data_IF_488002731345
#
_entry.id   IF_488002731345
#
_cell.length_a   1.000
_cell.length_b   1.000
_cell.length_c   1.000
_cell.angle_alpha   90.00
_cell.angle_beta   90.00
_cell.angle_gamma   90.00
#
_symmetry.space_group_name_H-M   'P 1'
#
loop_
_entity.id
_entity.type
_entity.pdbx_description
1 polymer ?
#
# COMPACT_ATOMS: atom_id res chain seq x y z
N UNK A 1 -24.98 15.49 4.66
CA UNK A 1 -25.00 14.15 5.39
C UNK A 1 -23.72 13.75 5.63
N UNK A 2 -22.93 13.18 6.71
CA UNK A 2 -21.82 12.89 7.09
C UNK A 2 -21.00 11.36 6.03
N UNK A 3 -22.05 10.48 5.53
CA UNK A 3 -21.80 9.64 4.32
C UNK A 3 -21.16 10.20 3.48
N UNK A 4 -22.09 11.30 2.60
CA UNK A 4 -21.65 11.93 2.14
C UNK A 4 -20.33 12.66 1.59
N UNK A 5 -20.04 13.37 3.20
CA UNK A 5 -18.83 13.87 2.81
C UNK A 5 -17.47 13.12 3.09
N UNK A 6 -17.92 11.66 3.91
CA UNK A 6 -16.89 11.13 3.99
C UNK A 6 -16.54 9.43 2.75
N UNK A 7 -17.27 9.35 2.45
CA UNK A 7 -17.11 8.45 1.20
C UNK A 7 -16.88 9.06 -0.18
N UNK A 8 -16.62 8.34 -0.97
CA UNK A 8 -16.48 8.75 -2.40
C UNK A 8 -17.04 7.58 -3.14
N UNK A 9 -17.98 8.10 -4.48
CA UNK A 9 -18.94 7.58 -5.15
C UNK A 9 -17.77 6.43 -6.27
N UNK A 10 -16.59 7.16 -6.37
CA UNK A 10 -15.84 7.01 -7.52
C UNK A 10 -13.84 7.08 -7.23
N UNK A 11 -13.94 6.00 -6.09
CA UNK A 11 -12.63 5.64 -5.98
C UNK A 11 -11.87 4.89 -7.12
N UNK A 12 -10.55 5.57 -7.51
CA UNK A 12 -10.00 4.99 -8.52
C UNK A 12 -9.41 4.01 -8.37
N UNK A 13 -8.90 3.01 -9.59
CA UNK A 13 -7.98 1.51 -9.11
C UNK A 13 -7.10 1.89 -10.57
N UNK A 14 -5.97 1.71 -10.63
CA UNK A 14 -5.17 1.87 -11.67
C UNK A 14 -3.97 0.95 -11.46
N UNK A 15 -4.05 0.23 -12.69
CA UNK A 15 -2.82 -1.21 -12.93
C UNK A 15 -1.98 -1.36 -13.60
N UNK A 16 -0.71 -0.82 -14.28
CA UNK A 16 -0.04 -0.76 -15.17
C UNK A 16 1.00 -1.96 -15.09
N UNK A 17 0.92 -2.30 -16.16
CA UNK A 17 2.68 -3.63 -16.10
C UNK A 17 3.00 -3.88 -17.81
N UNK A 18 4.73 -3.75 -17.55
CA UNK A 18 5.16 -3.90 -18.86
C UNK A 18 5.81 -4.98 -18.97
N UNK A 19 6.00 -5.68 -19.55
CA UNK A 19 6.82 -7.33 -20.17
C UNK A 19 7.81 -6.81 -20.95
N UNK A 20 8.92 -7.34 -21.03
CA UNK A 20 10.16 -7.26 -22.04
C UNK A 20 10.66 -9.04 -22.24
N UNK A 21 10.43 -9.17 -22.81
CA UNK A 21 11.39 -11.00 -23.08
C UNK A 21 12.23 -11.03 -24.08
N UNK A 22 13.26 -11.51 -24.03
CA UNK A 22 13.79 -12.00 -25.03
C UNK A 22 15.13 -13.00 -24.80
N UNK A 23 15.49 -13.56 -25.81
CA UNK A 23 16.66 -14.26 -25.69
C UNK A 23 17.31 -14.53 -26.75
N UNK A 24 18.15 -15.34 -26.88
CA UNK A 24 19.32 -16.10 -28.09
C UNK A 24 19.60 -17.70 -27.80
N UNK A 25 19.72 -18.53 -28.54
CA UNK A 25 20.29 -19.73 -28.39
C UNK A 25 21.17 -19.86 -26.59
N UNK A 26 21.87 -19.00 -26.35
CA UNK A 26 22.20 -19.58 -24.95
C UNK A 26 21.61 -18.62 -23.85
N UNK A 27 20.71 -17.41 -23.99
CA UNK A 27 20.40 -17.05 -23.08
C UNK A 27 19.09 -16.59 -23.29
N UNK A 28 18.42 -16.59 -21.94
CA UNK A 28 16.72 -16.01 -22.16
C UNK A 28 16.61 -15.03 -20.98
N UNK A 29 15.67 -14.02 -21.10
CA UNK A 29 15.36 -12.74 -20.05
C UNK A 29 14.14 -12.65 -20.09
N UNK A 30 12.97 -12.20 -18.83
CA UNK A 30 12.47 -11.88 -19.16
C UNK A 30 12.44 -10.39 -18.07
N UNK A 31 12.09 -9.31 -18.34
CA UNK A 31 11.72 -8.26 -17.38
C UNK A 31 10.20 -7.67 -17.49
N UNK A 32 9.83 -7.66 -15.65
CA UNK A 32 8.73 -6.89 -15.77
C UNK A 32 8.41 -5.95 -15.14
N UNK A 33 8.34 -4.28 -14.91
CA UNK A 33 7.52 -3.31 -14.50
C UNK A 33 6.52 -3.31 -14.31
N UNK A 34 5.96 -3.18 -12.95
CA UNK A 34 4.39 -2.72 -12.44
C UNK A 34 4.20 -2.02 -11.99
N UNK A 35 3.47 -1.18 -12.42
CA UNK A 35 2.18 -0.14 -11.34
C UNK A 35 1.38 -0.15 -11.04
N UNK A 36 0.53 -0.24 -9.69
CA UNK A 36 -0.72 -0.11 -8.99
C UNK A 36 -1.08 1.27 -8.18
N UNK A 37 -2.22 1.78 -7.99
CA UNK A 37 -2.90 2.69 -7.20
C UNK A 37 -4.29 2.49 -6.90
N UNK A 38 -4.45 2.35 -5.94
CA UNK A 38 -6.05 2.60 -5.62
C UNK A 38 -6.37 3.69 -4.49
N UNK A 39 -7.18 3.95 -4.31
CA UNK A 39 -7.52 5.20 -3.82
C UNK A 39 -8.82 4.65 -3.35
N UNK A 40 -8.97 5.11 -1.55
CA UNK A 40 -10.09 4.57 -0.63
C UNK A 40 -11.18 4.97 -0.82
N UNK A 41 -12.41 4.29 -0.73
CA UNK A 41 -13.42 4.93 -0.74
C UNK A 41 -13.66 6.01 0.22
N UNK A 42 -13.04 5.89 1.08
CA UNK A 42 -12.99 6.76 2.41
C UNK A 42 -12.00 8.14 2.32
N UNK A 43 -12.86 9.38 2.32
CA UNK A 43 -12.16 10.06 2.19
C UNK A 43 -10.80 10.50 1.06
N UNK A 44 -10.98 9.11 -0.23
CA UNK A 44 -10.39 9.21 -1.29
C UNK A 44 -8.66 9.27 -1.00
N UNK A 45 -7.77 10.08 -2.03
CA UNK A 45 -6.81 10.18 -2.81
C UNK A 45 -6.01 10.45 -1.11
N UNK A 46 -6.25 11.54 -0.73
CA UNK A 46 -5.43 12.36 0.09
C UNK A 46 -5.69 11.85 1.60
N UNK A 47 -7.04 11.06 2.08
CA UNK A 47 -6.83 10.24 3.15
C UNK A 47 -6.37 8.90 3.43
N UNK A 48 -6.87 7.95 2.01
CA UNK A 48 -6.94 6.61 2.23
C UNK A 48 -6.35 6.08 1.00
N UNK A 49 -4.87 5.73 0.68
CA UNK A 49 -4.06 5.71 -0.51
C UNK A 49 -3.52 4.66 -0.06
N UNK A 50 -3.36 3.42 -1.42
CA UNK A 50 -2.02 2.68 -2.08
C UNK A 50 -1.68 2.60 -3.02
N UNK A 51 -0.34 2.66 -3.00
CA UNK A 51 0.18 2.43 -4.41
C UNK A 51 1.30 1.81 -3.84
N UNK A 52 1.52 0.90 -5.37
CA UNK A 52 2.52 -0.39 -5.40
C UNK A 52 3.44 0.16 -6.89
N UNK A 53 4.95 -0.61 -6.57
CA UNK A 53 5.80 -0.69 -7.61
C UNK A 53 6.62 -1.32 -7.48
N UNK A 54 6.32 -2.25 -8.58
CA UNK A 54 6.86 -3.47 -8.24
C UNK A 54 8.33 -3.46 -9.79
N UNK A 55 8.91 -4.34 -9.70
CA UNK A 55 10.49 -4.80 -10.45
C UNK A 55 10.74 -6.43 -10.36
N UNK A 56 10.55 -6.83 -11.49
CA UNK A 56 10.97 -8.50 -11.21
C UNK A 56 12.27 -8.38 -12.52
N UNK A 57 13.36 -9.42 -12.57
CA UNK A 57 13.95 -9.66 -14.04
C UNK A 57 14.01 -11.37 -13.16
N UNK A 58 14.28 -11.89 -14.74
CA UNK A 58 14.36 -13.37 -14.55
C UNK A 58 15.46 -13.71 -15.43
N UNK A 59 16.77 -14.83 -15.57
CA UNK A 59 17.42 -14.56 -16.61
C UNK A 59 17.76 -16.13 -16.51
N UNK A 60 17.90 -16.98 -17.32
CA UNK A 60 18.77 -17.94 -17.90
C UNK A 60 20.29 -17.98 -18.75
N UNK A 61 21.57 -18.42 -18.31
CA UNK A 61 22.22 -18.31 -19.23
C UNK A 61 22.83 -20.03 -19.29
N UNK A 62 23.46 -20.51 -20.61
CA UNK A 62 24.06 -21.47 -20.81
C UNK A 62 25.65 -21.20 -20.99
N UNK A 63 26.44 -21.16 -20.16
CA UNK A 63 27.55 -21.69 -20.04
C UNK A 63 28.58 -21.69 -21.52
N UNK A 64 28.02 -23.10 -21.60
CA UNK A 64 28.65 -23.24 -22.83
C UNK A 64 27.27 -23.93 -24.16
N UNK A 65 27.52 -22.98 -25.00
CA UNK A 65 26.92 -22.88 -26.37
C UNK A 65 26.28 -24.04 -27.09
N UNK A 66 27.39 -25.25 -26.96
CA UNK A 66 26.39 -26.32 -27.73
C UNK A 66 26.27 -27.85 -26.55
N UNK A 67 25.95 -27.02 -25.45
CA UNK A 67 26.11 -28.20 -23.98
C UNK A 67 25.24 -27.65 -23.53
N UNK A 68 24.36 -28.65 -22.84
CA UNK A 68 23.70 -28.33 -21.76
C UNK A 68 24.42 -28.39 -20.28
N UNK A 69 25.85 -28.63 -20.32
CA UNK A 69 26.65 -29.23 -18.72
C UNK A 69 26.09 -28.38 -18.21
N UNK A 70 25.96 -26.92 -17.95
CA UNK A 70 25.94 -25.54 -17.32
C UNK A 70 25.35 -24.52 -17.69
N UNK A 71 24.01 -24.72 -17.19
CA UNK A 71 23.45 -23.44 -16.91
C UNK A 71 23.39 -22.44 -15.73
N UNK A 72 22.85 -21.43 -15.42
CA UNK A 72 23.36 -20.39 -14.29
C UNK A 72 22.45 -19.97 -14.48
N UNK A 73 21.66 -19.23 -13.50
CA UNK A 73 20.17 -18.27 -13.84
C UNK A 73 20.31 -17.75 -12.61
N UNK A 74 19.11 -16.25 -12.65
CA UNK A 74 18.59 -15.39 -11.49
C UNK A 74 17.66 -14.91 -11.62
N UNK A 75 16.65 -15.14 -10.46
CA UNK A 75 15.27 -14.35 -10.26
C UNK A 75 15.12 -13.05 -9.27
N UNK A 76 15.18 -11.87 -9.64
CA UNK A 76 15.32 -10.62 -8.31
C UNK A 76 13.54 -10.34 -8.86
N UNK A 77 13.18 -10.27 -8.09
CA UNK A 77 12.13 -8.90 -7.16
C UNK A 77 12.54 -7.99 -6.21
N UNK A 78 11.71 -6.95 -7.06
CA UNK A 78 12.02 -5.59 -6.07
C UNK A 78 10.59 -5.33 -6.14
N UNK A 79 9.90 -4.82 -4.97
CA UNK A 79 8.52 -4.25 -4.61
C UNK A 79 8.46 -3.05 -3.56
N UNK A 80 7.97 -2.12 -3.82
CA UNK A 80 7.80 -1.08 -3.04
C UNK A 80 6.28 -0.54 -2.88
N UNK A 81 5.34 -0.24 -1.30
CA UNK A 81 4.19 -0.01 -1.44
C UNK A 81 4.53 0.81 -0.51
N UNK A 82 3.27 2.05 -0.62
CA UNK A 82 3.17 3.04 0.13
C UNK A 82 1.54 2.89 0.61
N UNK A 83 1.22 3.20 1.55
CA UNK A 83 -0.22 3.39 1.63
C UNK A 83 -0.62 4.55 2.87
N UNK A 84 -1.37 4.94 3.20
CA UNK A 84 -1.75 5.49 4.41
C UNK A 84 -3.63 5.24 4.06
N UNK A 85 -4.25 5.89 5.83
CA UNK A 85 -5.18 5.30 6.29
C UNK A 85 -5.95 5.63 7.16
N UNK A 86 -6.89 5.69 7.76
CA UNK A 86 -7.81 5.87 8.40
C UNK A 86 -7.98 4.65 9.32
N UNK A 87 -8.12 4.99 10.61
CA UNK A 87 -8.25 3.95 12.06
C UNK A 87 -9.74 3.41 11.75
N UNK A 88 -9.89 2.17 11.62
CA UNK A 88 -10.55 1.01 11.38
C UNK A 88 -10.99 0.27 13.03
N UNK A 89 -10.04 0.00 13.88
CA UNK A 89 -9.48 -1.32 14.68
C UNK A 89 -10.27 -1.57 15.27
N UNK A 90 -11.24 -0.71 15.98
CA UNK A 90 -12.12 -1.78 16.75
C UNK A 90 -13.18 -0.66 17.04
N UNK A 91 -14.23 -0.90 17.78
CA UNK A 91 -16.09 -0.62 18.72
C UNK A 91 -15.84 0.68 18.97
N UNK A 92 -14.56 1.45 18.88
CA UNK A 92 -14.30 3.09 19.84
C UNK A 92 -13.27 3.69 19.38
N UNK A 93 -12.53 3.20 18.32
CA UNK A 93 -11.63 3.84 18.02
C UNK A 93 -12.02 3.56 16.08
N UNK A 94 -12.80 3.92 16.23
CA UNK A 94 -13.22 3.58 14.79
C UNK A 94 -14.31 4.56 14.11
N UNK A 95 -13.47 5.32 12.98
CA UNK A 95 -13.79 6.62 12.46
C UNK A 95 -15.31 6.56 11.36
N UNK A 96 -15.28 5.42 10.76
CA UNK A 96 -16.78 4.81 9.79
C UNK A 96 -17.59 4.36 10.99
N UNK A 97 -17.73 4.58 12.16
CA UNK A 97 -18.58 4.35 13.04
C UNK A 97 -19.29 5.74 13.47
N UNK A 98 -18.44 6.47 13.46
CA UNK A 98 -19.05 7.78 13.70
C UNK A 98 -19.81 8.62 12.84
N UNK A 99 -19.25 8.08 11.64
CA UNK A 99 -20.11 8.92 10.19
C UNK A 99 -21.52 7.95 10.33
N UNK A 100 -21.83 7.16 10.69
CA UNK A 100 -23.77 6.31 11.57
C UNK A 100 -23.77 7.11 12.74
N UNK A 101 -23.33 6.88 13.50
CA UNK A 101 -23.32 7.63 14.89
C UNK A 101 -23.97 8.56 14.99
N UNK A 102 -22.95 9.52 14.46
CA UNK A 102 -23.72 11.31 14.65
C UNK A 102 -24.56 11.62 13.83
N UNK A 103 -25.12 12.62 14.93
CA UNK A 103 -26.49 13.36 14.43
C UNK A 103 -26.41 13.91 12.90
N UNK A 104 -26.85 13.95 11.79
CA UNK A 104 -27.06 13.99 10.50
C UNK A 104 -27.34 15.73 9.98
N UNK A 105 -27.85 16.57 11.46
CA UNK A 105 -28.13 17.91 11.67
C UNK A 105 -27.03 18.50 12.09
N UNK A 106 -26.09 17.91 12.49
CA UNK A 106 -25.11 18.54 13.25
C UNK A 106 -24.06 19.02 12.12
N UNK A 107 -23.24 19.86 11.99
CA UNK A 107 -22.89 20.59 11.28
C UNK A 107 -21.67 20.22 11.32
N UNK A 108 -20.86 19.90 9.91
CA UNK A 108 -19.32 19.78 9.87
C UNK A 108 -18.31 20.68 10.54
N UNK A 109 -18.00 21.62 10.37
CA UNK A 109 -17.36 22.90 9.98
C UNK A 109 -18.49 23.89 11.41
N UNK A 110 -17.44 24.78 11.62
CA UNK A 110 -18.21 25.49 13.11
C UNK A 110 -16.79 26.64 13.08
N UNK A 111 -17.37 28.18 12.99
CA UNK A 111 -16.52 29.08 13.50
C UNK A 111 -16.12 29.33 15.05
N UNK A 112 -16.51 28.36 15.74
CA UNK A 112 -16.21 28.46 17.30
C UNK A 112 -15.65 27.55 17.80
N UNK A 113 -14.34 27.14 17.04
CA UNK A 113 -13.96 25.51 17.88
C UNK A 113 -12.65 26.59 18.73
N UNK A 114 -12.66 25.99 19.96
CA UNK A 114 -11.28 26.66 20.80
C UNK A 114 -9.57 26.11 20.63
N UNK A 115 -9.44 25.10 19.32
CA UNK A 115 -8.02 24.89 18.90
C UNK A 115 -7.81 24.98 17.30
N UNK A 116 -8.10 26.30 17.13
CA UNK A 116 -8.27 27.09 15.64
C UNK A 116 -8.38 25.71 14.46
N UNK A 117 -9.36 25.18 14.78
CA UNK A 117 -9.85 23.99 14.19
C UNK A 117 -11.04 24.61 13.47
N UNK A 118 -11.49 24.08 12.10
CA UNK A 118 -12.54 24.36 11.23
C UNK A 118 -14.17 23.64 11.94
N UNK A 119 -13.45 22.69 12.73
CA UNK A 119 -14.23 21.15 12.90
C UNK A 119 -15.04 21.83 13.53
N UNK A 120 -16.17 21.46 13.92
CA UNK A 120 -17.39 21.34 14.54
C UNK A 120 -17.17 20.66 16.16
N UNK A 121 -17.35 20.97 17.16
CA UNK A 121 -17.27 19.74 18.59
C UNK A 121 -18.77 19.30 18.13
N UNK A 122 -18.92 17.96 17.95
CA UNK A 122 -20.01 17.33 17.93
C UNK A 122 -20.57 16.67 19.26
N UNK A 123 -19.71 16.31 20.27
CA UNK A 123 -19.90 15.89 21.53
C UNK A 123 -19.88 16.65 22.40
N UNK A 124 -20.18 18.37 22.64
CA UNK A 124 -20.50 18.65 23.63
C UNK A 124 -21.54 20.22 23.49
N UNK A 125 -22.20 19.63 22.38
CA UNK A 125 -23.37 20.16 21.63
C UNK A 125 -24.80 19.65 22.25
N UNK A 126 -25.76 20.37 21.66
CA UNK A 126 -27.10 20.31 21.20
C UNK A 126 -26.85 18.56 20.62
N UNK A 127 -26.31 18.51 19.97
CA UNK A 127 -25.86 17.28 19.06
C UNK A 127 -25.32 15.98 19.67
N UNK A 128 -24.71 15.93 21.10
CA UNK A 128 -24.43 15.15 21.84
C UNK A 128 -24.75 14.00 21.46
N UNK A 129 -23.83 12.78 21.16
CA UNK A 129 -24.17 11.41 20.58
C UNK A 129 -22.64 10.59 21.55
N UNK A 130 -21.95 10.98 22.12
CA UNK A 130 -20.54 10.47 22.69
C UNK A 130 -19.37 10.33 21.98
N UNK A 131 -19.89 10.08 20.39
CA UNK A 131 -18.55 10.09 19.47
C UNK A 131 -18.20 11.87 18.89
N UNK A 132 -17.67 11.96 18.45
CA UNK A 132 -16.29 13.47 18.32
C UNK A 132 -16.73 13.28 16.96
N UNK A 133 -16.45 14.25 16.20
CA UNK A 133 -16.82 14.58 14.91
C UNK A 133 -15.74 14.03 13.76
N UNK A 134 -16.77 12.63 12.87
CA UNK A 134 -15.91 11.57 12.30
C UNK A 134 -15.71 12.69 11.05
N UNK A 135 -15.47 13.27 10.25
CA UNK A 135 -14.97 14.49 9.71
C UNK A 135 -13.39 14.71 10.01
N UNK A 136 -13.33 15.70 10.64
CA UNK A 136 -12.32 15.66 11.68
C UNK A 136 -11.37 14.58 11.97
N UNK A 137 -11.96 13.88 12.46
CA UNK A 137 -11.37 12.45 13.13
C UNK A 137 -10.54 11.80 11.34
N UNK A 138 -11.71 12.17 10.23
CA UNK A 138 -10.97 11.13 9.68
C UNK A 138 -9.90 12.48 8.48
N UNK A 139 -9.86 13.69 8.95
CA UNK A 139 -8.87 14.22 7.61
C UNK A 139 -7.37 14.53 8.94
N UNK A 140 -7.68 14.40 10.43
CA UNK A 140 -6.84 14.47 11.09
C UNK A 140 -6.05 13.25 11.06
N UNK A 141 -6.83 12.26 11.60
CA UNK A 141 -5.70 10.67 11.87
C UNK A 141 -5.51 9.91 10.25
N UNK A 142 -5.84 10.78 9.26
CA UNK A 142 -4.86 10.71 7.77
C UNK A 142 -3.61 10.59 7.95
N UNK A 143 -2.98 11.50 8.88
CA UNK A 143 -1.48 12.22 8.63
C UNK A 143 -0.87 11.13 8.97
N UNK A 144 -0.81 9.77 8.63
CA UNK A 144 0.16 8.88 8.76
C UNK A 144 0.55 7.54 7.20
N UNK A 145 1.96 7.56 7.00
CA UNK A 145 2.34 7.30 6.09
C UNK A 145 2.87 6.03 6.17
N UNK A 146 2.66 4.61 5.65
CA UNK A 146 3.80 3.32 5.69
C UNK A 146 4.29 2.80 4.55
N UNK A 147 5.82 2.94 4.34
CA UNK A 147 6.28 2.53 3.28
C UNK A 147 7.12 1.03 3.78
N UNK A 148 7.03 0.25 2.68
CA UNK A 148 7.62 -0.57 2.22
C UNK A 148 8.09 -1.30 1.46
N UNK A 149 9.76 -1.90 1.79
CA UNK A 149 10.37 -1.97 0.71
C UNK A 149 10.77 -3.41 0.78
N UNK A 150 10.72 -4.20 -0.33
CA UNK A 150 11.09 -5.71 -0.14
C UNK A 150 11.75 -6.18 -1.34
N UNK A 151 13.04 -6.24 -1.29
CA UNK A 151 13.58 -7.12 -2.09
C UNK A 151 13.97 -8.31 -1.69
N UNK A 152 13.69 -9.56 -2.96
CA UNK A 152 13.62 -10.97 -2.79
C UNK A 152 14.39 -11.73 -4.32
N UNK A 153 15.33 -12.35 -3.82
CA UNK A 153 16.25 -13.03 -5.22
C UNK A 153 16.97 -13.94 -5.02
N UNK A 154 17.28 -15.13 -5.95
CA UNK A 154 17.79 -16.24 -5.85
C UNK A 154 18.45 -16.02 -6.94
N UNK A 155 20.07 -16.87 -7.03
CA UNK A 155 20.75 -17.28 -8.30
C UNK A 155 20.65 -18.92 -7.86
N UNK A 156 20.96 -19.44 -9.00
CA UNK A 156 20.77 -20.38 -9.18
C UNK A 156 22.37 -21.31 -10.35
N UNK A 157 22.73 -22.21 -10.01
CA UNK A 157 23.99 -23.20 -11.21
C UNK A 157 22.61 -24.64 -10.99
N UNK A 158 22.17 -25.21 -12.38
CA UNK A 158 22.20 -26.57 -12.60
C UNK A 158 23.50 -27.33 -13.65
N UNK A 159 24.33 -27.95 -13.59
CA UNK A 159 25.03 -29.14 -14.11
C UNK A 159 24.55 -30.12 -14.31
N UNK A 160 24.61 -30.43 -15.18
CA UNK A 160 24.05 -31.49 -16.00
C UNK A 160 25.11 -32.85 -16.82
N UNK A 161 25.84 -32.97 -15.83
CA UNK A 161 27.20 -34.17 -16.59
C UNK A 161 27.02 -35.05 -17.20
N UNK A 162 25.58 -35.92 -16.89
CA UNK A 162 25.19 -36.93 -18.20
C UNK A 162 23.99 -36.72 -18.04
N UNK A 163 23.34 -37.02 -19.46
CA UNK A 163 21.45 -37.00 -19.54
C UNK A 163 21.18 -36.80 -18.86
N UNK A 164 21.12 -38.02 -18.06
CA UNK A 164 19.69 -38.09 -17.09
C UNK A 164 20.00 -37.96 -15.78
N UNK A 165 21.06 -37.06 -15.07
CA UNK A 165 21.46 -37.00 -13.95
C UNK A 165 21.36 -35.27 -13.78
N UNK A 166 20.61 -34.71 -13.04
CA UNK A 166 20.76 -33.31 -13.00
C UNK A 166 20.77 -32.88 -11.63
N UNK A 167 22.18 -32.10 -11.52
CA UNK A 167 22.29 -31.09 -9.85
C UNK A 167 22.08 -29.75 -9.80
N UNK A 168 21.25 -29.66 -8.88
CA UNK A 168 20.72 -27.91 -9.10
C UNK A 168 21.60 -27.97 -7.69
N UNK A 169 21.77 -26.45 -8.00
CA UNK A 169 22.07 -25.72 -5.96
C UNK A 169 21.12 -24.48 -6.88
N UNK A 170 20.72 -23.64 -5.41
CA UNK A 170 19.58 -22.63 -5.32
C UNK A 170 19.84 -22.04 -3.99
N UNK A 171 21.30 -20.12 -4.35
CA UNK A 171 21.34 -19.52 -3.08
C UNK A 171 20.12 -18.57 -3.34
N UNK A 172 19.34 -18.02 -2.33
CA UNK A 172 18.17 -17.38 -2.37
C UNK A 172 18.12 -16.20 -1.09
N UNK A 173 17.83 -14.83 -0.88
CA UNK A 173 18.09 -14.20 0.03
C UNK A 173 16.71 -13.11 0.06
N UNK A 174 15.51 -12.93 1.22
CA UNK A 174 15.21 -11.74 1.19
C UNK A 174 15.39 -10.95 2.30
N UNK A 175 15.19 -9.23 1.68
CA UNK A 175 15.24 -8.38 2.71
C UNK A 175 14.37 -7.28 2.64
N UNK A 176 13.85 -6.85 3.49
CA UNK A 176 12.21 -6.22 4.03
C UNK A 176 12.97 -5.01 4.85
N UNK A 177 12.59 -3.97 4.21
CA UNK A 177 12.41 -2.45 4.97
C UNK A 177 10.99 -1.91 5.32
N UNK A 178 10.63 -1.44 6.39
CA UNK A 178 9.60 -1.07 6.57
C UNK A 178 9.51 0.24 7.49
N UNK A 179 8.88 1.50 7.15
CA UNK A 179 9.18 2.73 7.88
C UNK A 179 7.53 2.75 7.72
N UNK A 180 7.39 3.20 9.33
CA UNK A 180 6.06 4.02 9.74
C UNK A 180 6.30 5.50 9.73
N UNK A 181 5.72 6.54 9.22
CA UNK A 181 5.15 8.06 10.03
C UNK A 181 3.91 8.31 9.84
N UNK A 182 3.82 9.03 10.96
CA UNK A 182 2.48 9.89 12.02
C UNK A 182 2.52 11.18 12.37
N UNK A 183 1.62 11.65 12.41
CA UNK A 183 1.76 13.25 12.22
C UNK A 183 0.33 13.38 12.84
N UNK A 184 0.13 13.77 14.32
CA UNK A 184 -1.39 14.03 15.24
C UNK A 184 -1.41 15.55 15.01
N UNK A 185 -1.84 15.98 14.50
CA UNK A 185 -2.13 17.82 15.04
C UNK A 185 -2.71 18.34 16.26
N UNK A 186 -2.93 19.13 16.81
CA UNK A 186 -3.53 19.78 17.87
C UNK A 186 -4.91 20.23 17.36
N UNK A 187 -6.12 19.13 17.99
CA UNK A 187 -7.12 19.74 17.63
C UNK A 187 -7.94 19.20 18.65
N UNK A 188 -9.35 19.96 18.90
CA UNK A 188 -10.32 19.50 20.38
C UNK A 188 -12.02 19.27 19.26
N UNK A 189 -12.17 18.55 18.82
CA UNK A 189 -13.66 18.15 18.57
C UNK A 189 -14.31 17.07 19.12
N UNK A 190 -14.10 17.02 20.28
CA UNK A 190 -15.03 15.54 20.97
C UNK A 190 -14.46 16.15 22.46
N UNK A 191 -15.00 15.84 23.37
CA UNK A 191 -14.42 15.68 24.74
C UNK A 191 -13.39 14.68 25.42
#
# INVERSE_FOLDING_TARGET
DWIDSMFKDNARMQSYTLGITGGSQTSTYALSLGYMSQEGVVGGKDVSNYERYNFRINSEHKIFKDSDLLKVGEQVSFVYKMNNGISVSDQYNNTLRGAFATSPLAPIYSDNNAYDSSYNDTSNSDWYNGDGNPYGSMMTNSNNENKTATFSGNVYAELQPVRNLKLRSVFGAVYGSSEYRSFNPLYQFSI
#
